data_IF_386263731067
#
_entry.id   IF_386263731067
#
_cell.length_a   1.000
_cell.length_b   1.000
_cell.length_c   1.000
_cell.angle_alpha   90.00
_cell.angle_beta   90.00
_cell.angle_gamma   90.00
#
_symmetry.space_group_name_H-M   'P 1'
#
loop_
_entity.id
_entity.type
_entity.pdbx_description
1 polymer ?
#
# COMPACT_ATOMS: atom_id res chain seq x y z
N UNK A 1 0.74 -32.31 -9.08
CA UNK A 1 0.77 -31.42 -8.99
C UNK A 1 1.86 -30.46 -9.14
N UNK A 2 1.83 -30.50 -8.63
CA UNK A 2 1.49 -29.39 -8.24
C UNK A 2 1.78 -28.35 -7.90
N UNK A 3 1.34 -28.17 -7.62
CA UNK A 3 1.27 -27.28 -7.94
C UNK A 3 1.65 -26.00 -7.87
N UNK A 4 1.26 -26.64 -7.97
CA UNK A 4 1.57 -25.34 -8.11
C UNK A 4 1.90 -24.73 -7.43
N UNK A 5 0.90 -24.43 -7.03
CA UNK A 5 1.83 -23.33 -5.61
C UNK A 5 2.66 -23.12 -6.38
N UNK A 6 3.31 -22.68 -7.61
CA UNK A 6 4.18 -21.89 -8.11
C UNK A 6 4.01 -20.28 -7.81
N UNK A 7 5.15 -19.80 -6.97
CA UNK A 7 4.81 -18.30 -6.96
C UNK A 7 4.68 -17.76 -8.61
N UNK A 8 3.49 -16.79 -8.64
CA UNK A 8 3.69 -16.33 -9.92
C UNK A 8 4.70 -15.36 -10.48
N UNK A 9 5.34 -15.47 -11.73
CA UNK A 9 6.35 -15.04 -12.03
C UNK A 9 6.60 -13.59 -12.38
N UNK A 10 5.36 -13.30 -12.51
CA UNK A 10 5.01 -11.38 -12.41
C UNK A 10 5.08 -10.53 -10.76
N UNK A 11 6.46 -10.32 -10.66
CA UNK A 11 6.63 -9.45 -9.10
C UNK A 11 6.31 -7.66 -9.63
N UNK A 12 5.83 -7.53 -8.43
CA UNK A 12 5.32 -6.20 -8.19
C UNK A 12 6.11 -5.27 -7.22
N UNK A 13 6.18 -4.31 -7.40
CA UNK A 13 7.11 -3.39 -6.24
C UNK A 13 6.44 -2.42 -6.19
N UNK A 14 5.32 -1.83 -5.53
CA UNK A 14 4.90 -0.68 -5.63
C UNK A 14 5.17 0.44 -4.65
N UNK A 15 5.81 1.36 -4.81
CA UNK A 15 5.55 2.80 -4.05
C UNK A 15 4.36 3.58 -4.15
N UNK A 16 3.66 3.70 -2.92
CA UNK A 16 2.29 4.18 -2.51
C UNK A 16 2.32 5.36 -2.41
N UNK A 17 1.57 6.17 -2.21
CA UNK A 17 0.96 7.49 -2.20
C UNK A 17 -0.46 7.08 -1.55
N UNK A 18 -1.35 7.56 -0.58
CA UNK A 18 -2.77 7.94 -0.05
C UNK A 18 -3.44 9.25 -0.84
N UNK A 19 -2.60 9.86 -1.60
CA UNK A 19 -3.16 11.06 -2.01
C UNK A 19 -2.23 11.24 -3.37
N UNK A 20 -2.07 10.21 -4.61
CA UNK A 20 -1.50 10.38 -5.62
C UNK A 20 -2.10 11.85 -6.91
N UNK A 21 -1.00 12.41 -7.12
CA UNK A 21 -1.52 13.61 -8.20
C UNK A 21 -0.71 13.13 -9.59
N UNK A 22 -0.77 14.50 -10.43
CA UNK A 22 0.09 13.79 -11.63
C UNK A 22 1.75 13.91 -11.36
N UNK A 23 1.95 14.76 -10.26
CA UNK A 23 3.26 15.05 -9.93
C UNK A 23 3.73 14.25 -9.29
N UNK A 24 2.81 13.55 -8.13
CA UNK A 24 3.34 12.39 -7.55
C UNK A 24 2.77 11.35 -7.39
N UNK A 25 2.77 10.53 -8.44
CA UNK A 25 1.73 9.44 -8.38
C UNK A 25 2.39 8.10 -7.53
N UNK A 26 1.42 6.83 -7.98
CA UNK A 26 1.87 5.80 -7.44
C UNK A 26 2.73 5.44 -8.29
N UNK A 27 3.86 4.99 -8.58
CA UNK A 27 4.77 3.90 -9.31
C UNK A 27 4.88 2.61 -8.74
N UNK A 28 4.23 1.99 -9.91
CA UNK A 28 4.34 0.33 -10.01
C UNK A 28 5.60 -0.20 -10.66
N UNK A 29 6.30 -1.33 -10.26
CA UNK A 29 7.73 -1.78 -10.86
C UNK A 29 6.92 -3.34 -11.38
N UNK A 30 7.11 -3.53 -12.24
CA UNK A 30 6.76 -4.87 -12.61
C UNK A 30 8.32 -5.57 -12.83
N UNK A 31 8.79 -6.65 -12.60
CA UNK A 31 9.50 -7.34 -12.84
C UNK A 31 9.19 -9.05 -12.95
N UNK A 32 10.26 -9.63 -13.23
CA UNK A 32 10.13 -11.22 -13.74
C UNK A 32 10.92 -12.33 -13.04
N UNK A 33 10.81 -13.18 -12.20
CA UNK A 33 11.87 -13.98 -11.71
C UNK A 33 12.27 -14.30 -13.12
N UNK A 34 13.59 -14.52 -13.20
CA UNK A 34 14.05 -15.29 -14.52
C UNK A 34 15.71 -16.24 -13.16
N UNK A 35 15.22 -17.75 -13.03
CA UNK A 35 16.13 -18.83 -12.21
C UNK A 35 16.48 -17.44 -11.05
N UNK A 36 17.61 -17.22 -10.74
CA UNK A 36 17.87 -16.76 -9.21
C UNK A 36 18.19 -15.13 -9.76
N UNK A 37 17.74 -14.67 -10.28
CA UNK A 37 16.90 -13.35 -10.90
C UNK A 37 16.21 -12.81 -10.96
N UNK A 38 16.00 -11.53 -10.75
CA UNK A 38 14.61 -10.19 -11.19
C UNK A 38 14.67 -9.31 -12.24
N UNK A 39 14.59 -9.82 -13.07
CA UNK A 39 14.58 -8.85 -14.14
C UNK A 39 13.24 -7.90 -14.56
N UNK A 40 13.86 -6.24 -14.28
CA UNK A 40 12.64 -5.00 -14.01
C UNK A 40 12.10 -5.09 -15.98
N UNK A 41 11.16 -5.65 -15.90
CA UNK A 41 9.79 -5.24 -16.98
C UNK A 41 9.65 -4.09 -17.36
N UNK A 42 9.35 -3.14 -16.60
CA UNK A 42 8.71 -2.01 -16.21
C UNK A 42 7.87 -1.28 -15.36
N UNK A 43 7.92 -0.19 -15.69
CA UNK A 43 7.29 1.02 -14.31
C UNK A 43 5.73 1.02 -14.73
N UNK A 44 5.12 1.15 -14.06
CA UNK A 44 3.60 1.70 -14.04
C UNK A 44 2.92 2.45 -13.49
N UNK A 45 2.47 3.82 -13.71
CA UNK A 45 2.50 5.10 -12.84
C UNK A 45 0.82 5.35 -12.95
N UNK A 46 0.27 6.31 -11.61
CA UNK A 46 -1.17 5.87 -11.70
C UNK A 46 -1.38 7.09 -11.12
N UNK A 47 -2.01 8.24 -11.35
CA UNK A 47 -2.15 9.39 -10.83
C UNK A 47 -3.62 9.18 -9.53
N UNK A 48 -4.18 8.27 -9.62
CA UNK A 48 -5.08 8.31 -8.73
C UNK A 48 -5.48 7.13 -7.87
N UNK A 49 -6.18 6.52 -6.88
CA UNK A 49 -6.39 5.11 -6.74
C UNK A 49 -6.91 4.74 -7.38
N UNK A 50 -7.95 5.19 -7.65
CA UNK A 50 -9.16 4.40 -8.51
C UNK A 50 -8.43 3.60 -10.03
N UNK A 51 -7.39 4.07 -10.29
CA UNK A 51 -6.41 3.65 -11.31
C UNK A 51 -5.97 2.60 -11.07
N UNK A 52 -4.84 2.39 -9.85
CA UNK A 52 -4.47 1.55 -8.94
C UNK A 52 -5.16 0.62 -9.08
N UNK A 53 -6.19 0.94 -8.60
CA UNK A 53 -7.23 -0.39 -7.88
C UNK A 53 -7.69 -0.92 -9.24
N UNK A 54 -8.09 -0.45 -10.20
CA UNK A 54 -8.49 -1.23 -11.63
C UNK A 54 -7.42 -1.99 -12.57
N UNK A 55 -6.00 -1.63 -11.73
CA UNK A 55 -4.89 -2.40 -12.62
C UNK A 55 -4.69 -3.57 -11.49
N UNK A 56 -4.98 -3.55 -10.25
CA UNK A 56 -4.60 -4.69 -9.68
C UNK A 56 -6.10 -5.75 -9.70
N UNK A 57 -6.68 -4.93 -9.83
CA UNK A 57 -8.09 -5.92 -10.00
C UNK A 57 -8.83 -7.03 -11.51
N UNK A 58 -7.39 -6.76 -12.84
CA UNK A 58 -7.34 -7.34 -13.72
C UNK A 58 -7.19 -8.55 -13.43
N UNK A 59 -7.30 -9.99 -14.34
CA UNK A 59 -7.27 -10.82 -14.09
C UNK A 59 -5.50 -10.95 -14.80
N UNK A 60 -4.89 -10.95 -13.26
CA UNK A 60 -3.81 -11.55 -13.83
C UNK A 60 -2.85 -12.12 -12.84
N UNK A 61 -1.87 -13.29 -12.37
CA UNK A 61 -1.64 -13.40 -10.82
C UNK A 61 0.12 -12.82 -11.07
N UNK A 62 -0.03 -12.54 -9.87
CA UNK A 62 1.23 -11.92 -9.84
C UNK A 62 1.64 -12.38 -7.99
N UNK A 63 2.88 -11.80 -7.54
CA UNK A 63 3.00 -11.34 -6.09
C UNK A 63 3.84 -9.85 -5.88
N UNK A 64 3.28 -9.29 -4.70
CA UNK A 64 3.86 -7.94 -4.69
C UNK A 64 4.02 -7.58 -3.37
N UNK A 65 5.14 -6.17 -3.13
CA UNK A 65 5.86 -5.45 -2.56
C UNK A 65 5.14 -4.52 -2.07
N UNK A 66 4.09 -3.95 -1.14
CA UNK A 66 3.48 -2.67 -1.41
C UNK A 66 4.08 -1.91 0.06
N UNK A 67 4.77 -0.79 -0.76
CA UNK A 67 5.25 0.57 0.95
C UNK A 67 3.71 0.99 1.44
N UNK A 68 3.14 0.02 2.16
CA UNK A 68 1.63 0.67 2.72
C UNK A 68 2.06 0.98 4.04
N UNK A 69 1.31 2.33 4.75
CA UNK A 69 1.21 2.09 6.15
C UNK A 69 0.33 1.06 6.84
N UNK A 70 1.05 0.46 7.78
CA UNK A 70 0.15 -1.10 8.46
C UNK A 70 -0.13 -0.50 9.55
N UNK A 71 0.33 0.91 10.39
CA UNK A 71 -0.03 1.43 11.73
C UNK A 71 0.13 2.41 11.78
N UNK A 72 0.56 3.01 12.79
CA UNK A 72 0.98 4.65 13.65
C UNK A 72 1.79 3.93 14.55
N UNK A 73 2.59 5.75 14.83
CA UNK A 73 3.60 5.58 15.60
C UNK A 73 3.06 5.09 17.09
N UNK A 74 3.89 4.22 18.02
CA UNK A 74 3.27 4.02 19.43
C UNK A 74 2.78 5.27 19.90
N UNK A 75 3.51 6.30 19.75
CA UNK A 75 3.78 7.56 20.78
C UNK A 75 2.45 8.35 20.47
N UNK A 76 2.32 8.19 19.19
CA UNK A 76 1.60 8.99 18.38
C UNK A 76 0.13 8.66 19.03
N UNK A 77 0.20 7.58 18.95
CA UNK A 77 -1.19 6.50 19.16
C UNK A 77 -1.72 6.93 21.35
N UNK A 78 -0.50 6.58 22.02
CA UNK A 78 -0.89 7.05 23.11
C UNK A 78 -1.27 8.33 23.22
N UNK A 79 -0.68 9.77 22.86
CA UNK A 79 -0.92 10.77 22.73
C UNK A 79 -2.01 11.11 22.45
N UNK A 80 -2.43 10.53 21.50
CA UNK A 80 -4.47 10.99 21.19
C UNK A 80 -5.08 9.74 22.21
N UNK A 81 -4.61 9.17 22.67
CA UNK A 81 -5.81 8.41 23.23
C UNK A 81 -6.18 7.42 22.74
N UNK A 82 -5.91 6.56 21.41
CA UNK A 82 -6.54 5.84 20.71
C UNK A 82 -6.46 4.36 21.33
N UNK A 83 -7.14 3.32 20.95
CA UNK A 83 -6.78 2.63 21.09
C UNK A 83 -5.44 1.42 20.93
N UNK A 84 -4.23 1.05 21.72
CA UNK A 84 -3.53 0.60 21.51
C UNK A 84 -3.41 -0.66 20.57
N UNK A 85 -4.21 -1.70 20.78
CA UNK A 85 -4.52 -2.96 20.13
C UNK A 85 -4.60 -2.56 18.53
N UNK A 86 -4.12 -3.43 18.02
CA UNK A 86 -3.77 -2.17 16.41
C UNK A 86 -4.91 -2.72 15.64
N UNK A 87 -5.98 -3.56 15.73
CA UNK A 87 -7.42 -4.10 14.77
C UNK A 87 -8.08 -3.11 15.62
N UNK A 88 -8.39 -2.76 16.71
CA UNK A 88 -9.32 -1.47 17.47
C UNK A 88 -8.73 -0.47 16.85
N UNK A 89 -7.19 0.11 16.75
CA UNK A 89 -6.66 1.90 16.05
C UNK A 89 -7.37 1.06 15.33
N UNK A 90 -7.28 0.43 14.16
CA UNK A 90 -7.23 0.69 13.22
C UNK A 90 -8.76 0.59 12.72
N UNK A 91 -9.63 -0.29 13.20
CA UNK A 91 -11.27 0.81 13.23
C UNK A 91 -11.62 1.83 13.72
N UNK A 92 -10.92 1.93 14.40
CA UNK A 92 -11.12 3.89 15.24
C UNK A 92 -10.72 4.42 14.02
N UNK A 93 -9.10 4.59 13.51
CA UNK A 93 -8.65 5.76 12.44
C UNK A 93 -10.11 5.37 11.15
N UNK A 94 -10.30 4.39 10.98
CA UNK A 94 -10.75 3.97 9.83
C UNK A 94 -12.18 5.04 10.01
N UNK A 95 -12.60 5.21 10.92
CA UNK A 95 -14.12 5.84 11.54
C UNK A 95 -14.37 7.22 11.45
N UNK A 96 -12.73 7.62 11.15
CA UNK A 96 -12.83 8.70 11.46
C UNK A 96 -12.81 9.92 9.91
N UNK A 97 -13.02 10.82 10.01
CA UNK A 97 -13.08 11.68 8.31
C UNK A 97 -11.80 12.10 8.30
N UNK A 98 -11.24 12.67 6.73
CA UNK A 98 -9.93 12.90 6.05
C UNK A 98 -9.47 14.52 7.68
N UNK A 99 -10.88 15.07 7.87
CA UNK A 99 -10.52 16.70 8.18
C UNK A 99 -10.36 15.95 10.10
N UNK A 100 -10.95 14.74 10.28
CA UNK A 100 -10.66 14.62 11.98
C UNK A 100 -9.12 13.93 12.00
N UNK A 101 -9.02 13.46 11.20
CA UNK A 101 -7.67 12.82 10.92
C UNK A 101 -6.60 14.32 10.88
N UNK A 102 -6.97 15.17 10.19
CA UNK A 102 -6.00 16.36 9.95
C UNK A 102 -6.01 16.54 11.31
N UNK A 103 -7.19 17.00 11.93
CA UNK A 103 -6.85 18.08 13.07
C UNK A 103 -6.08 16.94 14.44
N UNK A 104 -6.22 15.99 14.78
CA UNK A 104 -5.85 15.29 15.44
C UNK A 104 -4.41 15.12 15.39
N UNK A 105 -3.69 14.98 14.10
CA UNK A 105 -2.34 14.93 13.96
C UNK A 105 -1.63 15.93 14.08
N UNK A 106 -2.24 17.13 13.80
CA UNK A 106 -1.92 18.51 13.84
C UNK A 106 -1.88 18.95 15.03
N UNK A 107 -2.94 18.43 16.11
CA UNK A 107 -2.46 18.90 17.11
C UNK A 107 -1.25 18.20 18.00
N UNK A 108 -0.90 17.03 17.74
CA UNK A 108 0.32 15.79 17.86
C UNK A 108 1.46 16.70 17.23
N UNK A 109 1.76 17.19 16.17
CA UNK A 109 2.54 17.87 15.73
C UNK A 109 2.62 19.62 16.04
#
# INVERSE_FOLDING_TARGET
MTTDSAIPSLLLGCDFSSSPSRRKPIVLAQGQRVAARVQLLGLETFDTLDGLARWLAAPRAWVGGFDLPFGLPRELVQALGWPLQWHACMQHYRALSREQIRDAFAAFC
#
